data_IF_334634222301
#
_entry.id   IF_334634222301
#
_cell.length_a   1.000
_cell.length_b   1.000
_cell.length_c   1.000
_cell.angle_alpha   90.00
_cell.angle_beta   90.00
_cell.angle_gamma   90.00
#
_symmetry.space_group_name_H-M   'P 1'
#
loop_
_entity.id
_entity.type
_entity.pdbx_description
1 polymer ?
#
# COMPACT_ATOMS: atom_id res chain seq x y z
N UNK A 1 -10.89 -5.27 5.56
CA UNK A 1 -9.96 -6.49 5.77
C UNK A 1 -8.90 -6.31 6.90
N UNK A 2 -8.40 -7.07 7.77
CA UNK A 2 -7.05 -6.86 8.64
C UNK A 2 -5.77 -8.29 8.07
N UNK A 3 -4.87 -7.87 8.49
CA UNK A 3 -3.88 -8.61 8.23
C UNK A 3 -3.87 -10.24 8.49
N UNK A 4 -4.48 -10.22 9.79
CA UNK A 4 -5.05 -11.73 10.44
C UNK A 4 -6.06 -12.53 9.48
N UNK A 5 -7.08 -11.61 8.64
CA UNK A 5 -7.95 -12.29 7.62
C UNK A 5 -7.08 -12.60 6.15
N UNK A 6 -6.45 -12.07 6.30
CA UNK A 6 -5.52 -12.20 5.28
C UNK A 6 -4.80 -13.84 5.24
N UNK A 7 -3.91 -14.33 6.47
CA UNK A 7 -3.25 -14.69 6.67
C UNK A 7 -4.32 -16.01 6.70
N UNK A 8 -5.76 -15.67 7.36
CA UNK A 8 -6.25 -16.99 7.62
C UNK A 8 -6.78 -17.46 5.91
N UNK A 9 -7.00 -16.79 5.49
CA UNK A 9 -7.61 -17.30 4.35
C UNK A 9 -6.24 -17.86 3.25
N UNK A 10 -5.20 -17.17 3.21
CA UNK A 10 -3.70 -17.90 2.72
C UNK A 10 -3.66 -19.54 3.73
N UNK A 11 -4.15 -19.56 4.69
CA UNK A 11 -4.10 -20.85 5.26
C UNK A 11 -4.69 -21.78 5.06
N UNK A 12 -5.81 -21.49 4.72
CA UNK A 12 -6.78 -21.76 3.79
C UNK A 12 -6.69 -22.59 2.67
N UNK A 13 -5.77 -21.41 1.51
CA UNK A 13 -5.25 -22.37 0.40
C UNK A 13 -3.95 -23.08 0.29
N UNK A 14 -3.20 -22.93 1.54
CA UNK A 14 -2.16 -23.55 1.28
C UNK A 14 -1.90 -24.14 2.83
N UNK A 15 -2.90 -25.51 3.30
CA UNK A 15 -3.37 -26.35 4.21
C UNK A 15 -1.48 -26.92 4.74
N UNK A 16 -0.66 -27.32 4.16
CA UNK A 16 0.30 -27.74 4.09
C UNK A 16 1.28 -26.61 5.14
N UNK A 17 1.17 -25.34 5.41
CA UNK A 17 1.67 -24.62 5.89
C UNK A 17 1.19 -23.98 7.32
N UNK A 18 1.74 -23.75 8.09
CA UNK A 18 1.04 -23.57 9.57
C UNK A 18 0.81 -22.39 9.41
N UNK A 19 -0.56 -22.17 10.25
CA UNK A 19 -0.51 -20.38 10.68
C UNK A 19 0.61 -19.68 11.23
N UNK A 20 1.10 -19.90 11.80
CA UNK A 20 2.57 -19.41 12.17
C UNK A 20 3.57 -18.65 11.26
N UNK A 21 3.52 -20.51 10.74
CA UNK A 21 4.42 -19.54 9.37
C UNK A 21 3.65 -19.12 8.03
N UNK A 22 2.99 -18.91 8.26
CA UNK A 22 1.99 -18.27 7.10
C UNK A 22 2.03 -16.52 7.73
N UNK A 23 2.20 -16.65 9.07
CA UNK A 23 2.43 -15.40 9.49
C UNK A 23 3.58 -14.87 9.27
N UNK A 24 4.71 -15.39 9.57
CA UNK A 24 6.00 -14.93 9.15
C UNK A 24 6.16 -14.62 7.75
N UNK A 25 6.37 -15.62 6.59
CA UNK A 25 5.93 -15.64 5.50
C UNK A 25 5.55 -14.14 5.03
N UNK A 26 4.36 -13.40 5.67
CA UNK A 26 3.32 -12.63 4.83
C UNK A 26 4.26 -11.33 5.61
N UNK A 27 4.43 -10.98 6.79
CA UNK A 27 5.23 -10.05 7.34
C UNK A 27 6.89 -10.31 7.03
N UNK A 28 7.42 -11.28 6.14
CA UNK A 28 8.09 -10.63 5.22
C UNK A 28 8.41 -10.13 4.42
N UNK A 29 7.01 -10.59 3.62
CA UNK A 29 6.93 -10.11 2.65
C UNK A 29 6.47 -8.45 2.20
N UNK A 30 5.74 -7.63 3.64
CA UNK A 30 5.08 -6.15 3.74
C UNK A 30 6.44 -5.75 4.02
N UNK A 31 7.65 -6.21 5.03
CA UNK A 31 8.56 -5.83 5.61
C UNK A 31 9.84 -5.81 4.28
N UNK A 32 9.48 -6.40 3.06
CA UNK A 32 10.61 -6.56 2.09
C UNK A 32 10.34 -5.13 1.18
N UNK A 33 8.73 -4.61 1.12
CA UNK A 33 8.05 -3.83 0.60
C UNK A 33 8.61 -2.24 0.98
N UNK A 34 8.51 -2.48 2.79
CA UNK A 34 8.58 -1.07 3.33
C UNK A 34 9.74 -0.85 3.05
N UNK A 35 11.12 -2.06 3.17
CA UNK A 35 12.24 -1.78 3.07
C UNK A 35 12.70 -1.29 1.58
N UNK A 36 12.25 -1.66 0.34
CA UNK A 36 12.21 -0.64 -0.93
C UNK A 36 11.95 0.20 -0.77
N UNK A 37 10.13 0.68 -0.77
CA UNK A 37 10.44 1.76 -0.42
C UNK A 37 11.00 2.96 0.29
N UNK A 38 11.71 2.70 1.29
CA UNK A 38 12.40 3.58 2.03
C UNK A 38 13.66 4.04 1.47
N UNK A 39 14.47 2.67 0.25
CA UNK A 39 15.23 2.96 -0.25
C UNK A 39 14.91 4.14 -1.98
N UNK A 40 13.76 4.47 -1.65
CA UNK A 40 12.93 5.15 -3.32
C UNK A 40 12.86 4.14 -3.84
N UNK A 41 12.55 2.45 -3.99
CA UNK A 41 12.53 2.02 -5.22
C UNK A 41 11.12 1.92 -5.23
N UNK A 42 10.61 1.66 -6.78
CA UNK A 42 9.19 1.31 -7.12
C UNK A 42 8.82 -0.19 -7.14
N UNK A 43 7.70 -0.64 -6.64
CA UNK A 43 7.42 -1.52 -6.56
C UNK A 43 6.25 -2.16 -7.26
N UNK A 44 6.28 -2.67 -8.30
CA UNK A 44 5.51 -2.74 -9.88
C UNK A 44 4.69 -4.43 -9.17
N UNK A 45 3.26 -4.68 -9.10
CA UNK A 45 3.16 -6.02 -8.71
C UNK A 45 2.08 -6.04 -9.90
N UNK A 46 2.46 -7.26 -10.54
CA UNK A 46 2.19 -7.19 -11.68
C UNK A 46 0.35 -7.65 -11.35
N UNK A 47 -0.81 -7.02 -11.83
CA UNK A 47 -2.40 -7.92 -11.39
C UNK A 47 -2.63 -7.29 -10.18
N UNK A 48 -1.77 -6.52 -9.68
CA UNK A 48 -1.83 -5.48 -8.83
C UNK A 48 -1.85 -4.25 -8.72
N UNK A 49 -1.07 -3.49 -8.88
CA UNK A 49 -0.33 -2.37 -9.27
C UNK A 49 0.72 -1.97 -8.79
N UNK A 50 1.36 -0.37 -8.70
CA UNK A 50 2.40 0.17 -8.83
C UNK A 50 2.63 1.07 -7.20
N UNK A 51 4.01 0.49 -6.30
CA UNK A 51 3.72 1.74 -5.34
C UNK A 51 5.37 2.39 -5.51
N UNK A 52 4.97 3.72 -5.37
CA UNK A 52 6.05 4.31 -6.18
C UNK A 52 5.87 5.86 -4.58
N UNK A 53 7.27 5.98 -4.22
CA UNK A 53 7.59 7.05 -3.50
C UNK A 53 7.78 8.14 -4.16
N UNK A 54 6.61 9.33 -3.83
CA UNK A 54 6.72 10.54 -4.11
C UNK A 54 7.55 11.60 -3.12
N UNK A 55 7.93 12.85 -3.43
CA UNK A 55 8.47 14.04 -2.48
C UNK A 55 7.12 15.35 -2.72
N UNK A 56 6.66 15.13 -1.37
CA UNK A 56 5.82 16.51 -1.63
C UNK A 56 6.84 17.46 -1.14
N UNK A 57 6.62 18.42 -2.00
CA UNK A 57 7.17 19.87 -1.96
C UNK A 57 6.48 20.62 -0.66
N UNK A 58 7.32 21.77 0.05
CA UNK A 58 6.55 22.14 0.98
C UNK A 58 5.90 23.42 0.28
N UNK A 59 4.63 23.31 1.04
CA UNK A 59 3.26 24.37 0.36
C UNK A 59 3.14 25.23 1.57
N UNK A 60 2.52 26.08 1.14
CA UNK A 60 1.80 27.25 1.79
C UNK A 60 0.29 27.16 1.62
N UNK A 61 -0.64 27.07 2.80
CA UNK A 61 -2.20 26.38 2.36
C UNK A 61 -2.69 27.12 3.62
N UNK A 62 -3.92 27.61 3.90
CA UNK A 62 -4.99 27.89 4.36
C UNK A 62 -5.54 27.10 5.28
N UNK A 63 -5.83 27.22 6.81
CA UNK A 63 -6.81 26.69 7.38
C UNK A 63 -8.18 27.35 7.08
N UNK A 64 -9.11 26.14 6.83
CA UNK A 64 -10.28 26.90 5.91
C UNK A 64 -11.42 27.43 7.36
N UNK A 65 -11.06 26.80 8.62
CA UNK A 65 -12.00 28.12 9.50
C UNK A 65 -11.48 29.15 9.95
N UNK A 66 -10.01 29.86 9.86
CA UNK A 66 -10.03 30.84 10.37
C UNK A 66 -8.99 31.26 9.40
N UNK A 67 -8.55 30.92 7.84
CA UNK A 67 -7.84 31.64 7.05
C UNK A 67 -6.35 31.86 7.42
N UNK A 68 -6.03 31.41 8.12
CA UNK A 68 -4.83 31.49 8.82
C UNK A 68 -3.55 30.66 8.14
N UNK A 69 -2.77 30.98 7.06
CA UNK A 69 -1.36 30.34 6.35
C UNK A 69 -1.25 29.16 6.88
N UNK A 70 -0.97 28.03 6.16
CA UNK A 70 -0.46 26.93 7.18
C UNK A 70 0.81 26.55 5.97
N UNK A 71 2.10 26.02 6.51
CA UNK A 71 2.94 25.75 6.07
C UNK A 71 2.90 24.27 6.38
N UNK A 72 3.26 23.70 4.78
CA UNK A 72 3.54 22.43 5.14
C UNK A 72 5.08 21.66 4.73
N UNK A 73 5.79 21.29 5.48
CA UNK A 73 6.90 20.85 4.97
C UNK A 73 7.11 19.79 3.60
N UNK A 74 8.16 19.62 3.57
CA UNK A 74 8.94 18.73 2.69
C UNK A 74 8.11 17.38 3.30
N UNK A 75 8.01 16.33 2.62
CA UNK A 75 7.48 14.94 3.27
C UNK A 75 7.54 13.75 1.93
N UNK A 76 7.87 13.01 2.29
CA UNK A 76 7.63 11.60 1.32
C UNK A 76 6.34 10.98 1.40
N UNK A 77 5.39 10.80 0.72
CA UNK A 77 4.54 10.05 0.57
C UNK A 77 4.37 8.69 -0.57
N UNK A 78 3.81 7.89 -0.05
CA UNK A 78 3.58 6.67 -0.59
C UNK A 78 2.24 6.62 -2.17
N UNK A 79 2.38 6.60 -3.52
CA UNK A 79 1.62 7.14 -4.00
C UNK A 79 1.34 5.26 -5.13
N UNK A 80 0.34 4.89 -4.50
CA UNK A 80 -0.25 3.44 -5.29
C UNK A 80 -1.18 3.79 -6.41
N UNK A 81 -0.78 3.14 -7.89
CA UNK A 81 -1.63 3.12 -8.95
C UNK A 81 -2.15 1.58 -9.32
N UNK A 82 -3.10 1.51 -9.27
CA UNK A 82 -3.85 -0.12 -9.42
C UNK A 82 -3.63 -0.59 -10.68
N UNK A 83 -3.35 -1.83 -11.22
CA UNK A 83 -3.14 -2.14 -12.29
C UNK A 83 -4.63 -1.73 -13.56
N UNK A 84 -4.47 -2.25 -14.49
CA UNK A 84 -5.69 -1.95 -15.36
C UNK A 84 -6.57 -3.25 -15.20
N UNK A 85 -5.77 -4.29 -14.91
CA UNK A 85 -6.25 -5.63 -14.88
C UNK A 85 -7.49 -5.39 -13.47
N UNK A 86 -6.99 -4.97 -12.09
CA UNK A 86 -7.41 -4.77 -11.22
C UNK A 86 -8.63 -4.01 -11.02
N UNK A 87 -8.37 -2.70 -11.29
CA UNK A 87 -10.02 -2.12 -11.68
C UNK A 87 -10.59 -2.67 -12.56
N UNK A 88 -10.41 -3.14 -13.48
CA UNK A 88 -11.59 -3.95 -14.40
C UNK A 88 -12.03 -4.86 -13.59
N UNK A 89 -11.59 -5.49 -12.83
CA UNK A 89 -12.01 -6.62 -11.66
C UNK A 89 -12.99 -5.81 -11.09
N UNK A 90 -12.67 -5.17 -10.28
CA UNK A 90 -13.43 -4.21 -9.38
C UNK A 90 -15.12 -3.22 -9.99
N UNK A 91 -14.46 -2.54 -11.41
CA UNK A 91 -15.94 -2.08 -12.13
C UNK A 91 -16.67 -3.12 -12.26
N UNK A 92 -15.88 -4.48 -12.87
CA UNK A 92 -16.99 -5.61 -13.36
C UNK A 92 -17.90 -5.97 -11.75
N UNK A 93 -17.58 -6.08 -11.12
CA UNK A 93 -18.27 -6.65 -10.07
C UNK A 93 -19.34 -5.74 -9.58
N UNK A 94 -18.92 -4.62 -10.03
CA UNK A 94 -20.06 -3.25 -9.32
C UNK A 94 -20.68 -3.14 -10.17
N UNK A 95 -21.25 -3.47 -11.71
CA UNK A 95 -21.92 -3.29 -12.07
C UNK A 95 -23.15 -4.05 -12.36
#
# INVERSE_FOLDING_TARGET
MVKRELVNTLVKAFPGISKQDMLTVVDAFFESMAQAMMEGQTIDLRGVGRFKIKERKPAKGRNPKTMTPVYLPKRWVVHFKPAESLSKRINKKSA
#
